data_IF_452497111976
#
_entry.id   IF_452497111976
#
_cell.length_a   1.000
_cell.length_b   1.000
_cell.length_c   1.000
_cell.angle_alpha   90.00
_cell.angle_beta   90.00
_cell.angle_gamma   90.00
#
_symmetry.space_group_name_H-M   'P 1'
#
loop_
_entity.id
_entity.type
_entity.pdbx_description
1 polymer ?
#
# COMPACT_ATOMS: atom_id res chain seq x y z
N UNK A 1 -13.16 11.32 -4.03
CA UNK A 1 -13.83 10.29 -4.41
C UNK A 1 -14.08 9.15 -3.08
N UNK A 2 -15.55 8.50 -2.63
CA UNK A 2 -15.63 7.82 -1.53
C UNK A 2 -15.78 6.58 -2.20
N UNK A 3 -15.85 5.30 -1.17
CA UNK A 3 -16.13 4.16 -1.96
C UNK A 3 -17.27 3.58 -2.49
N UNK A 4 -18.27 4.17 -2.22
CA UNK A 4 -19.49 4.24 -2.86
C UNK A 4 -19.70 5.21 -3.94
N UNK A 5 -19.43 6.13 -4.42
CA UNK A 5 -18.88 6.90 -5.46
C UNK A 5 -18.38 5.97 -6.59
N UNK A 6 -17.13 5.39 -6.08
CA UNK A 6 -16.54 4.29 -7.22
C UNK A 6 -17.45 3.20 -7.46
N UNK A 7 -18.31 2.42 -7.08
CA UNK A 7 -19.16 1.39 -7.14
C UNK A 7 -19.74 2.27 -8.18
N UNK A 8 -20.49 3.30 -7.80
CA UNK A 8 -21.62 3.73 -8.66
C UNK A 8 -21.15 4.09 -9.94
N UNK A 9 -20.20 4.65 -10.12
CA UNK A 9 -18.93 4.33 -11.77
C UNK A 9 -18.91 3.62 -11.97
N UNK A 10 -18.89 2.46 -11.46
CA UNK A 10 -18.37 1.18 -11.93
C UNK A 10 -19.93 0.98 -12.68
N UNK A 11 -21.36 0.53 -11.73
CA UNK A 11 -22.17 0.47 -12.30
C UNK A 11 -22.70 1.27 -13.44
N UNK A 12 -22.57 2.44 -13.00
CA UNK A 12 -23.27 3.49 -14.83
C UNK A 12 -22.45 2.96 -15.53
N UNK A 13 -21.09 3.19 -15.54
CA UNK A 13 -20.12 2.92 -17.10
C UNK A 13 -20.87 1.46 -17.45
N UNK A 14 -20.64 0.16 -16.69
CA UNK A 14 -21.38 -0.87 -17.24
C UNK A 14 -22.89 -0.96 -17.77
N UNK A 15 -23.46 -0.31 -17.15
CA UNK A 15 -25.13 0.21 -18.14
C UNK A 15 -24.75 1.13 -19.31
N UNK A 16 -23.78 1.74 -19.08
CA UNK A 16 -23.35 2.05 -20.62
C UNK A 16 -23.04 1.71 -21.57
N UNK A 17 -21.99 0.70 -21.43
CA UNK A 17 -21.30 0.05 -22.11
C UNK A 17 -21.61 -1.26 -21.74
N UNK A 18 -23.00 -2.12 -22.38
CA UNK A 18 -23.31 -3.08 -21.80
C UNK A 18 -22.42 -4.88 -22.25
N UNK A 19 -21.54 -4.00 -23.51
CA UNK A 19 -20.82 -5.13 -24.29
C UNK A 19 -19.50 -5.60 -23.57
N UNK A 20 -19.57 -5.30 -22.19
CA UNK A 20 -18.21 -5.13 -21.06
C UNK A 20 -18.69 -5.87 -19.90
N UNK A 21 -20.00 -6.67 -20.17
CA UNK A 21 -20.65 -7.10 -19.13
C UNK A 21 -20.38 -8.71 -18.51
N UNK A 22 -20.02 -9.19 -19.92
CA UNK A 22 -19.88 -10.23 -19.49
C UNK A 22 -18.17 -10.93 -19.51
N UNK A 23 -16.98 -9.54 -19.28
CA UNK A 23 -16.05 -9.43 -19.40
C UNK A 23 -15.69 -9.73 -18.00
N UNK A 24 -14.32 -10.70 -17.75
CA UNK A 24 -13.76 -10.95 -16.30
C UNK A 24 -13.57 -9.76 -15.98
N UNK A 25 -13.48 -8.86 -14.63
CA UNK A 25 -13.80 -8.10 -14.30
C UNK A 25 -12.66 -8.02 -12.73
N UNK A 26 -11.21 -7.07 -13.20
CA UNK A 26 -10.33 -7.15 -12.26
C UNK A 26 -10.13 -5.75 -11.53
N UNK A 27 -10.06 -5.59 -10.29
CA UNK A 27 -10.11 -4.07 -9.90
C UNK A 27 -8.58 -4.55 -9.38
N UNK A 28 -7.64 -3.25 -9.64
CA UNK A 28 -6.14 -3.15 -9.53
C UNK A 28 -6.09 -1.85 -8.82
N UNK A 29 -4.40 -1.67 -7.87
CA UNK A 29 -4.33 -0.52 -7.18
C UNK A 29 -2.60 -0.82 -6.95
N UNK A 30 -1.75 0.60 -6.69
CA UNK A 30 -0.65 0.82 -6.33
C UNK A 30 -0.60 1.36 -5.26
N UNK A 31 0.39 1.45 -4.58
CA UNK A 31 0.64 1.85 -3.22
C UNK A 31 -0.15 2.17 -2.59
N UNK A 32 -0.81 3.22 -2.17
CA UNK A 32 -1.98 3.79 -1.38
C UNK A 32 -3.45 2.45 -1.95
N UNK A 33 -3.21 2.11 -3.24
CA UNK A 33 -4.63 1.63 -3.53
C UNK A 33 -4.57 0.35 -2.33
N UNK A 34 -3.97 -0.36 -2.31
CA UNK A 34 -3.76 -1.31 -1.03
C UNK A 34 -5.00 -1.12 -0.28
N UNK A 35 -5.49 -0.32 0.06
CA UNK A 35 -6.57 0.22 1.22
C UNK A 35 -7.97 0.73 0.73
N UNK A 36 -8.14 0.81 -0.55
CA UNK A 36 -9.67 1.13 -1.59
C UNK A 36 -10.17 -0.35 -1.97
N UNK A 37 -8.52 -0.85 -2.66
CA UNK A 37 -9.29 -1.43 -3.55
C UNK A 37 -9.35 -3.07 -3.18
N UNK A 38 -9.36 -3.71 -2.16
CA UNK A 38 -9.78 -5.06 -1.34
C UNK A 38 -11.21 -4.30 -0.85
N UNK A 39 -11.32 -2.99 -0.43
CA UNK A 39 -12.82 -3.03 0.23
C UNK A 39 -14.11 -2.58 -0.83
N UNK A 40 -13.45 -1.89 -2.21
CA UNK A 40 -14.04 -2.31 -3.43
C UNK A 40 -14.31 -3.18 -4.21
N UNK A 41 -13.48 -4.01 -3.99
CA UNK A 41 -13.82 -5.63 -4.66
C UNK A 41 -14.83 -5.90 -3.50
N UNK A 42 -14.89 -6.25 -2.31
CA UNK A 42 -15.85 -7.02 -1.28
C UNK A 42 -17.30 -5.70 -1.51
N UNK A 43 -17.26 -4.64 -1.99
CA UNK A 43 -18.68 -4.58 -1.80
C UNK A 43 -18.81 -4.76 -3.46
N UNK A 44 -18.28 -4.74 -4.11
CA UNK A 44 -18.78 -5.07 -5.23
C UNK A 44 -19.39 -6.90 -5.84
N UNK A 45 -18.19 -7.73 -4.81
CA UNK A 45 -19.11 -8.91 -4.64
C UNK A 45 -19.76 -9.22 -3.81
N UNK A 46 -20.30 -8.49 -2.66
CA UNK A 46 -22.07 -8.18 -2.32
C UNK A 46 -22.97 -7.71 -2.66
N UNK A 47 -22.68 -6.88 -3.70
CA UNK A 47 -23.61 -6.56 -4.45
C UNK A 47 -24.47 -7.32 -5.46
N UNK A 48 -23.11 -8.22 -5.86
CA UNK A 48 -23.60 -9.43 -6.56
C UNK A 48 -24.28 -10.66 -5.90
N UNK A 49 -24.05 -10.69 -4.69
CA UNK A 49 -24.71 -11.61 -4.00
C UNK A 49 -26.08 -11.40 -3.45
N UNK A 50 -26.22 -10.12 -3.96
CA UNK A 50 -27.86 -9.43 -3.43
C UNK A 50 -28.68 -9.13 -4.31
N UNK A 51 -27.80 -9.12 -5.50
CA UNK A 51 -28.60 -9.50 -6.90
C UNK A 51 -28.67 -7.48 -7.28
N UNK A 52 -27.93 -6.97 -6.99
CA UNK A 52 -27.68 -5.47 -7.87
C UNK A 52 -26.87 -5.87 -9.30
N UNK A 53 -28.08 -5.19 -10.16
CA UNK A 53 -27.53 -5.15 -11.58
C UNK A 53 -26.77 -3.82 -11.84
N UNK A 54 -25.75 -3.73 -12.96
CA UNK A 54 -25.55 -5.02 -13.74
C UNK A 54 -24.65 -6.05 -13.44
N UNK A 55 -24.87 -7.14 -13.14
CA UNK A 55 -24.05 -8.08 -12.43
C UNK A 55 -22.48 -7.91 -12.90
N UNK A 56 -21.54 -8.02 -12.22
CA UNK A 56 -20.16 -7.79 -12.34
C UNK A 56 -19.72 -8.80 -12.21
N UNK A 57 -18.96 -9.52 -13.56
CA UNK A 57 -17.98 -10.92 -13.55
C UNK A 57 -16.62 -10.77 -12.53
N UNK A 58 -16.57 -10.16 -11.78
CA UNK A 58 -15.52 -10.02 -10.82
C UNK A 58 -14.95 -11.11 -10.45
N UNK A 59 -12.94 -11.51 -10.70
CA UNK A 59 -12.45 -12.14 -10.98
C UNK A 59 -11.41 -12.19 -9.87
N UNK A 60 -11.17 -11.08 -9.51
CA UNK A 60 -9.93 -10.99 -8.12
C UNK A 60 -9.63 -9.57 -8.25
N UNK A 61 -8.86 -9.15 -7.32
CA UNK A 61 -8.51 -7.84 -7.40
C UNK A 61 -6.51 -8.55 -7.44
N UNK A 62 -6.03 -6.90 -7.64
CA UNK A 62 -4.25 -7.02 -8.19
C UNK A 62 -3.72 -5.75 -7.46
N UNK A 63 -2.81 -6.02 -6.18
CA UNK A 63 -1.86 -4.72 -5.81
C UNK A 63 -0.93 -4.93 -5.80
N UNK A 64 -0.34 -3.34 -6.71
CA UNK A 64 1.30 -2.81 -6.48
C UNK A 64 1.52 -2.53 -6.03
N UNK A 65 3.01 -3.15 -4.71
CA UNK A 65 3.51 -2.73 -3.79
C UNK A 65 2.29 -1.81 -2.67
N UNK A 66 1.02 -2.73 -2.30
CA UNK A 66 0.35 -1.93 -1.10
C UNK A 66 0.96 -1.94 -0.25
N UNK A 67 0.13 -0.57 0.39
CA UNK A 67 0.07 -0.23 1.60
C UNK A 67 -1.19 -1.25 2.34
N UNK A 68 -1.14 -1.92 2.92
CA UNK A 68 -2.30 -3.16 3.57
C UNK A 68 -2.27 -2.69 5.09
N UNK A 69 -1.38 -1.93 5.56
CA UNK A 69 -1.33 -1.87 7.25
C UNK A 69 -1.00 -0.13 7.55
N UNK A 70 -1.74 0.50 8.00
CA UNK A 70 -1.20 2.07 8.46
C UNK A 70 -0.08 2.17 9.17
N UNK A 71 -0.05 1.24 10.57
CA UNK A 71 0.65 1.14 11.44
C UNK A 71 1.64 0.02 10.91
N UNK A 72 2.74 1.03 11.62
CA UNK A 72 4.54 -0.21 11.83
C UNK A 72 4.90 -0.19 10.17
N UNK A 73 4.34 -0.69 9.39
CA UNK A 73 4.47 -0.58 7.88
C UNK A 73 5.89 -0.31 7.47
N UNK A 74 6.41 1.23 7.93
CA UNK A 74 7.31 1.96 7.30
C UNK A 74 8.62 1.90 8.62
N UNK A 75 8.59 0.74 9.75
CA UNK A 75 9.11 0.13 10.08
C UNK A 75 9.80 -0.93 9.39
N UNK A 76 9.34 -1.17 8.67
CA UNK A 76 10.10 -2.26 7.98
C UNK A 76 11.04 -1.84 6.58
N UNK A 77 11.32 -0.52 6.62
CA UNK A 77 11.76 0.01 5.14
C UNK A 77 13.27 0.30 5.86
N UNK A 78 13.78 0.57 7.47
CA UNK A 78 15.17 0.26 7.81
C UNK A 78 16.18 -1.27 7.56
N UNK A 79 15.10 -2.56 7.81
CA UNK A 79 15.60 -3.82 7.28
C UNK A 79 15.39 -4.03 5.62
N UNK A 80 14.85 -3.42 4.75
CA UNK A 80 14.59 -3.20 3.69
C UNK A 80 15.90 -2.55 2.98
N UNK A 81 16.35 -1.62 3.40
CA UNK A 81 17.13 -0.60 2.66
C UNK A 81 18.96 -1.53 2.75
N UNK A 82 18.53 -2.11 4.30
CA UNK A 82 20.07 -2.93 4.78
C UNK A 82 20.13 -4.16 3.99
N UNK A 83 18.72 -4.63 3.84
CA UNK A 83 19.09 -6.04 2.67
C UNK A 83 19.38 -5.82 1.43
N UNK A 84 18.76 -4.79 1.15
CA UNK A 84 19.50 -4.34 -0.17
C UNK A 84 21.41 -3.59 -0.32
N UNK A 85 21.79 -3.76 0.90
CA UNK A 85 23.09 -3.47 0.90
C UNK A 85 23.01 -1.99 0.58
N UNK A 86 22.33 -0.97 0.48
CA UNK A 86 22.29 0.69 0.61
C UNK A 86 22.71 1.39 1.96
N UNK A 87 22.61 0.55 3.46
CA UNK A 87 23.45 0.92 4.31
C UNK A 87 24.66 0.05 4.66
N UNK A 88 25.02 0.45 5.81
CA UNK A 88 26.65 -0.38 6.74
C UNK A 88 25.70 -1.18 7.62
N UNK A 89 26.12 -2.36 7.79
CA UNK A 89 26.17 -3.25 8.68
C UNK A 89 26.17 -2.75 10.00
N UNK A 90 26.72 -1.68 10.55
CA UNK A 90 27.28 -0.89 11.35
C UNK A 90 26.35 0.49 11.90
N UNK A 91 25.74 0.51 10.86
CA UNK A 91 24.68 1.91 10.61
C UNK A 91 23.65 1.16 11.39
N UNK A 92 22.87 -0.06 10.82
CA UNK A 92 22.36 -1.01 10.71
C UNK A 92 21.70 -1.55 12.03
N UNK A 93 22.82 -2.17 12.66
CA UNK A 93 22.73 -2.46 14.08
C UNK A 93 22.90 -1.13 15.31
N UNK A 94 23.38 -0.48 15.06
CA UNK A 94 22.95 1.00 15.36
C UNK A 94 21.76 1.52 16.01
N UNK A 95 20.84 1.42 14.34
CA UNK A 95 19.83 1.78 14.53
C UNK A 95 18.30 0.86 15.22
N UNK A 96 18.57 -0.60 15.04
CA UNK A 96 18.06 -1.15 15.75
C UNK A 96 18.34 -1.21 17.28
N UNK A 97 19.54 -0.89 17.43
CA UNK A 97 19.47 -0.64 19.26
C UNK A 97 19.24 0.56 19.93
N UNK A 98 19.32 1.62 18.89
CA UNK A 98 18.43 3.25 19.28
C UNK A 98 17.61 3.53 18.97
N UNK A 99 16.68 3.02 17.85
CA UNK A 99 15.54 2.93 17.99
C UNK A 99 14.53 1.88 17.97
N UNK A 100 15.23 0.88 18.57
CA UNK A 100 14.24 -0.56 19.47
C UNK A 100 12.97 -1.18 18.11
N UNK A 101 13.20 -0.61 17.30
CA UNK A 101 12.10 -0.62 15.93
C UNK A 101 11.56 0.05 15.76
N UNK A 102 11.48 1.56 16.24
CA UNK A 102 10.46 2.24 16.16
C UNK A 102 11.25 3.62 15.44
N UNK A 103 11.02 3.35 14.19
CA UNK A 103 11.54 4.31 13.28
C UNK A 103 10.99 5.46 12.34
N UNK A 104 9.58 5.69 12.83
CA UNK A 104 8.72 6.32 12.27
C UNK A 104 8.56 7.75 13.45
N UNK A 105 8.02 7.05 14.43
CA UNK A 105 7.82 7.74 15.49
C UNK A 105 8.69 7.82 16.53
N UNK A 106 9.67 8.40 16.44
CA UNK A 106 10.81 8.52 17.57
C UNK A 106 10.56 9.93 18.82
N UNK A 107 10.67 9.13 19.83
CA UNK A 107 11.03 10.11 21.31
C UNK A 107 11.76 11.21 20.47
N UNK A 108 11.37 12.43 20.40
CA UNK A 108 12.44 13.81 20.29
C UNK A 108 13.63 13.53 21.09
N UNK A 109 13.54 13.31 22.21
CA UNK A 109 14.52 13.27 23.43
C UNK A 109 15.61 12.26 22.92
N UNK A 110 15.41 11.08 21.93
CA UNK A 110 16.66 10.00 21.77
C UNK A 110 17.45 10.58 20.69
N UNK A 111 18.35 11.15 20.75
CA UNK A 111 18.77 11.73 19.60
C UNK A 111 20.02 11.28 19.54
N UNK A 112 20.35 10.07 19.54
CA UNK A 112 21.45 8.50 18.91
C UNK A 112 20.21 8.22 18.12
N UNK A 113 19.19 7.65 18.39
CA UNK A 113 18.24 7.40 17.30
C UNK A 113 17.84 8.81 16.16
N UNK A 114 17.69 10.03 16.25
CA UNK A 114 17.58 10.57 15.50
C UNK A 114 18.65 11.22 14.58
N UNK A 115 19.63 11.02 15.23
CA UNK A 115 21.36 11.08 14.13
C UNK A 115 21.13 9.78 13.13
N UNK A 116 21.17 9.06 13.68
CA UNK A 116 20.91 7.30 12.76
C UNK A 116 20.20 7.46 11.97
N UNK A 117 18.99 8.13 12.53
CA UNK A 117 18.15 7.93 11.03
C UNK A 117 18.23 8.95 10.01
N UNK A 118 18.45 9.98 10.42
CA UNK A 118 18.89 11.15 9.63
C UNK A 118 20.24 10.52 8.57
N UNK A 119 21.56 9.89 8.85
CA UNK A 119 22.05 9.33 8.33
C UNK A 119 22.03 8.12 7.38
N UNK A 120 20.88 7.58 7.82
CA UNK A 120 19.89 6.24 6.94
C UNK A 120 19.26 7.12 5.73
N UNK A 121 18.90 8.31 6.05
CA UNK A 121 17.53 9.11 5.22
C UNK A 121 18.68 9.83 3.99
N UNK A 122 20.05 9.79 4.39
CA UNK A 122 20.80 10.75 3.54
C UNK A 122 21.30 9.60 2.34
N UNK A 123 21.34 7.89 3.23
CA UNK A 123 21.70 6.74 2.29
C UNK A 123 20.14 6.28 1.32
N UNK A 124 19.12 6.76 1.66
CA UNK A 124 18.05 5.77 1.32
C UNK A 124 16.96 6.96 0.43
N UNK A 125 17.57 7.88 0.22
CA UNK A 125 17.48 9.42 -1.01
C UNK A 125 16.71 8.82 -1.87
N UNK A 126 17.36 8.07 -2.83
CA UNK A 126 16.90 7.24 -4.15
C UNK A 126 15.94 5.95 -4.15
N UNK A 127 15.64 5.64 -3.10
CA UNK A 127 14.59 4.19 -2.91
C UNK A 127 13.59 4.55 -3.74
N UNK A 128 12.74 5.50 -3.60
CA UNK A 128 11.18 5.58 -4.74
C UNK A 128 11.85 5.56 -6.01
N UNK A 129 12.95 6.16 -6.10
CA UNK A 129 13.16 5.87 -7.81
C UNK A 129 13.77 4.24 -8.22
N UNK A 130 14.09 3.44 -7.05
CA UNK A 130 13.99 2.13 -7.34
C UNK A 130 12.72 1.13 -7.97
N UNK A 131 11.88 1.41 -6.86
CA UNK A 131 10.31 0.68 -6.94
C UNK A 131 9.07 1.52 -7.55
N UNK A 132 9.53 3.08 -8.40
CA UNK A 132 8.59 3.38 -9.24
C UNK A 132 9.07 2.53 -10.71
#
# INVERSE_FOLDING_TARGET
MNLLQAILIILQWLHDHPEYKSNPFYVSGISYGGIPVPILTQLISNGNKDGIEPRIDLKGYILGNPVTKVSGILNYRVPFVYGMGLISEELYESLKVSCKGEYKIIDPSNAVCLKNMQAYNEASNHIYAIFM
#
